data_IF_668449054030
#
_entry.id   IF_668449054030
#
_cell.length_a   1.000
_cell.length_b   1.000
_cell.length_c   1.000
_cell.angle_alpha   90.00
_cell.angle_beta   90.00
_cell.angle_gamma   90.00
#
_symmetry.space_group_name_H-M   'P 1'
#
loop_
_entity.id
_entity.type
_entity.pdbx_description
1 polymer ?
#
# COMPACT_ATOMS: atom_id res chain seq x y z
N UNK A 1 -14.01 7.23 -12.22
CA UNK A 1 -13.40 8.57 -11.93
C UNK A 1 -11.85 8.62 -12.55
N UNK A 2 -10.84 9.59 -12.51
CA UNK A 2 -9.67 10.07 -12.96
C UNK A 2 -8.97 10.25 -11.34
N UNK A 3 -7.62 9.54 -11.11
CA UNK A 3 -6.50 9.96 -10.26
C UNK A 3 -5.90 11.51 -11.17
N UNK A 4 -6.10 12.41 -10.22
CA UNK A 4 -5.05 13.94 -10.43
C UNK A 4 -3.52 13.58 -10.09
N UNK A 5 -2.96 13.82 -11.07
CA UNK A 5 -1.53 14.20 -10.64
C UNK A 5 -1.32 15.13 -11.75
N UNK A 6 -0.16 15.94 -10.60
CA UNK A 6 0.43 17.14 -10.86
C UNK A 6 1.71 17.16 -10.88
N UNK A 7 2.63 17.28 -12.09
CA UNK A 7 3.68 17.40 -12.79
C UNK A 7 4.23 18.36 -12.39
N UNK A 8 5.09 18.81 -11.80
CA UNK A 8 5.92 20.59 -11.89
C UNK A 8 7.32 20.03 -11.66
N UNK A 9 8.06 21.56 -12.67
CA UNK A 9 9.68 21.47 -12.67
C UNK A 9 10.00 22.13 -11.32
N UNK A 10 10.46 21.10 -10.70
CA UNK A 10 11.59 21.60 -9.76
C UNK A 10 12.98 20.94 -10.08
N UNK A 11 13.92 22.05 -9.43
CA UNK A 11 15.39 21.63 -8.78
C UNK A 11 15.34 20.20 -8.00
N UNK A 12 15.65 19.00 -8.43
CA UNK A 12 16.04 18.14 -7.77
C UNK A 12 17.86 18.39 -6.82
N UNK A 13 17.50 18.74 -4.97
CA UNK A 13 18.64 18.54 -4.31
C UNK A 13 19.30 17.14 -4.56
N UNK A 14 18.66 15.74 -4.58
CA UNK A 14 18.50 14.79 -4.08
C UNK A 14 19.05 14.17 -5.41
N UNK A 15 20.03 12.91 -5.42
CA UNK A 15 20.07 11.80 -6.66
C UNK A 15 21.40 11.93 -7.55
N UNK A 16 21.23 10.89 -8.36
CA UNK A 16 22.50 10.91 -9.24
C UNK A 16 22.52 12.28 -9.70
N UNK A 17 22.34 12.95 -10.10
CA UNK A 17 22.20 14.23 -10.91
C UNK A 17 21.92 15.58 -10.06
N UNK A 18 22.35 16.30 -8.89
CA UNK A 18 21.91 16.97 -8.25
C UNK A 18 22.17 18.21 -9.42
N UNK A 19 21.19 19.31 -8.89
CA UNK A 19 20.93 20.34 -9.76
C UNK A 19 20.29 20.51 -11.04
N UNK A 20 19.92 19.76 -11.57
CA UNK A 20 19.31 19.58 -13.18
C UNK A 20 17.62 19.78 -12.45
N UNK A 21 16.72 20.57 -13.37
CA UNK A 21 15.85 20.90 -13.06
C UNK A 21 14.40 19.77 -13.78
N UNK A 22 13.77 18.86 -13.28
CA UNK A 22 13.19 18.11 -13.79
C UNK A 22 11.60 18.58 -13.05
N UNK A 23 10.72 17.12 -14.07
CA UNK A 23 9.44 17.42 -13.29
C UNK A 23 8.98 16.26 -12.13
N UNK A 24 8.24 16.46 -11.69
CA UNK A 24 8.24 15.52 -9.73
C UNK A 24 6.66 15.26 -10.52
N UNK A 25 6.46 14.52 -10.72
CA UNK A 25 4.72 13.99 -10.24
C UNK A 25 4.50 13.64 -9.00
N UNK A 26 3.30 14.61 -8.23
CA UNK A 26 2.69 14.36 -6.87
C UNK A 26 1.13 13.99 -7.40
N UNK A 27 0.51 13.34 -6.34
CA UNK A 27 -0.75 13.54 -6.57
C UNK A 27 -1.66 14.60 -6.12
N UNK A 28 -2.80 15.24 -6.88
CA UNK A 28 -3.60 15.98 -6.30
C UNK A 28 -4.53 16.04 -5.54
N UNK A 29 -3.57 15.92 -4.23
CA UNK A 29 -4.78 15.38 -3.26
C UNK A 29 -5.72 16.52 -3.00
N UNK A 30 -7.37 16.11 -2.92
CA UNK A 30 -8.14 17.02 -2.66
C UNK A 30 -8.12 17.38 -0.96
N UNK A 31 -8.94 18.07 -0.63
CA UNK A 31 -9.25 18.56 0.92
C UNK A 31 -9.60 17.12 1.39
N UNK A 32 -9.15 17.30 2.96
CA UNK A 32 -9.56 16.39 3.66
C UNK A 32 -10.85 15.95 3.90
N UNK A 33 -11.56 14.69 3.55
CA UNK A 33 -12.89 14.46 4.10
C UNK A 33 -13.53 14.86 5.26
N UNK A 34 -14.48 15.01 5.64
CA UNK A 34 -14.81 15.45 6.89
C UNK A 34 -15.55 14.04 7.66
N UNK A 35 -15.37 13.94 8.90
CA UNK A 35 -16.01 12.52 8.92
C UNK A 35 -17.41 12.52 9.02
N UNK A 36 -17.98 13.54 9.37
CA UNK A 36 -19.25 13.56 8.74
C UNK A 36 -19.99 13.46 7.27
N UNK A 37 -19.08 13.46 6.92
CA UNK A 37 -19.81 13.52 5.36
C UNK A 37 -19.25 11.58 5.33
N UNK A 38 -17.99 10.96 5.40
CA UNK A 38 -17.72 9.60 5.30
C UNK A 38 -19.07 9.21 5.99
N UNK A 39 -19.97 9.52 7.10
CA UNK A 39 -20.57 8.74 7.89
C UNK A 39 -22.22 9.23 7.25
N UNK A 40 -22.52 10.01 6.59
CA UNK A 40 -23.62 10.33 6.16
C UNK A 40 -23.61 9.40 4.60
N UNK A 41 -22.80 9.32 4.05
CA UNK A 41 -22.52 8.36 2.89
C UNK A 41 -22.84 6.74 2.88
N UNK A 42 -22.03 6.67 3.94
CA UNK A 42 -21.66 5.20 4.28
C UNK A 42 -23.25 5.04 5.05
N UNK A 43 -23.89 5.80 5.64
CA UNK A 43 -25.32 5.28 6.04
C UNK A 43 -26.56 5.54 5.40
N UNK A 44 -26.00 6.43 4.20
CA UNK A 44 -26.79 6.26 2.48
C UNK A 44 -27.07 4.85 1.94
N UNK A 45 -25.74 4.29 1.75
CA UNK A 45 -25.61 3.18 1.64
C UNK A 45 -25.66 2.06 1.80
N UNK A 46 -25.80 1.57 3.36
CA UNK A 46 -25.96 0.72 4.30
C UNK A 46 -27.30 0.67 4.58
N UNK A 47 -28.15 1.86 4.78
CA UNK A 47 -29.18 1.96 5.17
C UNK A 47 -29.26 2.21 7.20
N UNK A 48 -27.95 1.99 7.64
CA UNK A 48 -27.78 2.33 9.25
C UNK A 48 -28.48 3.64 9.48
N UNK A 49 -28.56 4.06 10.20
CA UNK A 49 -28.41 5.74 11.07
C UNK A 49 -26.88 5.54 11.51
N UNK A 50 -26.75 7.27 11.01
CA UNK A 50 -25.47 7.67 11.08
C UNK A 50 -25.15 7.56 12.56
N UNK A 51 -25.80 7.43 13.26
CA UNK A 51 -25.52 7.53 15.18
C UNK A 51 -24.83 6.06 15.19
N UNK A 52 -25.46 4.84 14.63
CA UNK A 52 -25.16 3.81 15.12
C UNK A 52 -24.36 2.90 14.17
N UNK A 53 -23.76 4.14 12.70
CA UNK A 53 -22.33 3.78 12.45
C UNK A 53 -21.38 4.57 12.62
N UNK A 54 -21.31 5.74 13.44
CA UNK A 54 -20.40 6.05 14.34
C UNK A 54 -19.77 5.67 15.53
N UNK A 55 -20.76 5.38 16.06
CA UNK A 55 -20.73 4.11 17.58
C UNK A 55 -20.09 2.21 17.03
N UNK A 56 -20.60 2.12 16.16
CA UNK A 56 -19.62 0.69 15.65
C UNK A 56 -18.09 0.99 15.19
N UNK A 57 -18.57 2.18 14.49
CA UNK A 57 -17.03 2.41 13.94
C UNK A 57 -16.10 3.07 14.78
N UNK A 58 -16.21 3.76 16.11
CA UNK A 58 -15.75 4.25 17.10
C UNK A 58 -15.23 2.61 17.81
N UNK A 59 -15.95 2.59 18.18
CA UNK A 59 -15.57 0.63 18.83
C UNK A 59 -15.17 0.03 17.92
N UNK A 60 -15.18 -0.41 17.31
CA UNK A 60 -13.86 -1.09 15.81
C UNK A 60 -12.42 -0.32 15.81
N UNK A 61 -12.44 0.77 15.92
CA UNK A 61 -11.17 1.38 15.80
C UNK A 61 -10.59 1.52 17.28
N UNK A 62 -11.55 1.03 18.68
CA UNK A 62 -10.80 0.74 19.74
C UNK A 62 -9.77 -0.34 19.79
N UNK A 63 -11.26 -1.07 19.12
CA UNK A 63 -10.44 -2.79 18.83
C UNK A 63 -9.24 -2.56 17.92
N UNK A 64 -9.45 -2.21 16.68
CA UNK A 64 -8.29 -2.37 15.82
C UNK A 64 -6.94 -1.87 16.20
N UNK A 65 -6.62 -0.71 17.15
CA UNK A 65 -6.11 -0.12 18.09
C UNK A 65 -5.12 -0.98 19.44
N UNK A 66 -5.98 -1.86 19.93
CA UNK A 66 -5.08 -3.00 21.16
C UNK A 66 -4.95 -3.84 20.00
N UNK A 67 -5.25 -4.62 18.77
CA UNK A 67 -4.86 -5.34 18.40
C UNK A 67 -2.96 -5.04 17.67
N UNK A 68 -3.18 -3.92 16.79
CA UNK A 68 -2.13 -2.65 16.14
C UNK A 68 -1.48 -3.24 17.42
N UNK A 69 -1.46 -2.55 18.46
CA UNK A 69 -0.19 -2.80 20.01
C UNK A 69 -0.13 -4.31 20.05
N UNK A 70 -0.71 -5.08 19.95
CA UNK A 70 -0.45 -6.72 20.41
C UNK A 70 0.10 -7.49 19.38
N UNK A 71 0.81 -6.62 18.31
CA UNK A 71 1.20 -6.64 16.91
C UNK A 71 0.60 -7.60 15.97
N UNK A 72 -0.71 -7.59 16.06
CA UNK A 72 -1.47 -8.37 15.62
C UNK A 72 -1.77 -7.94 14.09
N UNK A 73 -1.65 -8.74 12.87
CA UNK A 73 -2.04 -7.88 11.65
C UNK A 73 -3.83 -8.00 11.56
N UNK A 74 -4.09 -6.84 11.34
CA UNK A 74 -5.58 -6.42 11.71
C UNK A 74 -6.32 -6.61 10.29
N UNK A 75 -7.32 -7.50 9.77
CA UNK A 75 -7.72 -7.49 8.38
C UNK A 75 -8.58 -6.39 8.92
N UNK A 76 -8.74 -5.31 7.37
CA UNK A 76 -9.51 -4.75 7.54
C UNK A 76 -11.04 -4.83 6.41
N UNK A 77 -11.93 -5.01 6.58
CA UNK A 77 -12.90 -5.80 5.71
C UNK A 77 -13.00 -5.28 4.27
N UNK A 78 -12.79 -5.42 2.77
CA UNK A 78 -13.13 -4.75 2.00
C UNK A 78 -12.13 -3.40 1.71
N UNK A 79 -10.92 -3.70 2.67
CA UNK A 79 -10.01 -2.56 2.25
C UNK A 79 -8.47 -2.90 2.23
N UNK A 80 -7.96 -4.09 3.06
CA UNK A 80 -6.88 -4.51 3.21
C UNK A 80 -6.49 -5.36 4.47
N UNK A 81 -5.20 -5.24 4.76
CA UNK A 81 -4.43 -5.60 6.24
C UNK A 81 -3.96 -4.42 6.47
N UNK A 82 -3.76 -4.46 8.19
CA UNK A 82 -2.86 -3.52 8.64
C UNK A 82 -2.12 -4.22 9.50
N UNK A 83 -0.64 -3.97 10.18
CA UNK A 83 0.52 -4.27 10.38
C UNK A 83 0.86 -3.29 11.36
N UNK A 84 1.32 -3.89 13.11
CA UNK A 84 2.62 -2.56 13.46
C UNK A 84 4.05 -2.93 12.73
N UNK A 85 4.27 -2.04 12.35
CA UNK A 85 5.66 -1.72 12.27
C UNK A 85 7.03 -1.20 12.70
N UNK A 86 8.47 -1.40 13.17
CA UNK A 86 9.20 -0.55 13.90
C UNK A 86 10.49 -0.34 12.91
N UNK A 87 10.91 0.81 12.82
CA UNK A 87 11.91 1.00 11.74
C UNK A 87 13.01 1.25 13.04
N UNK A 88 14.06 0.30 12.69
CA UNK A 88 15.45 0.19 14.00
C UNK A 88 17.08 0.42 13.28
N UNK A 89 17.78 0.98 13.61
CA UNK A 89 19.25 1.09 13.62
C UNK A 89 19.80 -0.93 13.66
N UNK A 90 20.42 -1.17 12.89
CA UNK A 90 20.85 -2.03 13.30
C UNK A 90 22.57 -2.10 14.26
N UNK A 91 22.59 -2.80 14.62
CA UNK A 91 24.76 -2.75 15.88
C UNK A 91 24.84 -4.27 15.69
N UNK A 92 26.11 -4.03 16.24
CA UNK A 92 27.03 -5.57 16.28
C UNK A 92 26.43 -5.96 17.51
N UNK A 93 26.90 -5.28 18.99
CA UNK A 93 27.01 -6.04 19.97
C UNK A 93 25.74 -6.08 20.33
N UNK A 94 25.44 -7.48 21.10
CA UNK A 94 23.88 -7.76 22.51
C UNK A 94 23.88 -6.50 23.03
N UNK A 95 24.77 -6.00 23.82
CA UNK A 95 24.31 -5.42 24.76
C UNK A 95 24.18 -3.58 24.55
N UNK A 96 23.94 -3.60 23.02
CA UNK A 96 23.61 -2.30 22.12
C UNK A 96 22.51 -2.03 22.23
N UNK A 97 21.18 -3.60 22.01
CA UNK A 97 20.43 -3.71 21.13
C UNK A 97 19.58 -3.00 22.69
N UNK A 98 18.96 -1.59 22.19
CA UNK A 98 18.68 -0.77 23.18
C UNK A 98 17.14 -0.12 22.44
N UNK A 99 16.31 0.04 23.29
CA UNK A 99 14.45 0.72 22.48
C UNK A 99 15.29 1.94 22.31
N UNK A 100 16.19 2.94 22.25
CA UNK A 100 16.74 4.10 21.32
C UNK A 100 16.98 3.85 20.02
N UNK A 101 17.53 2.18 19.97
CA UNK A 101 17.77 1.69 18.23
C UNK A 101 16.23 2.12 17.54
N UNK A 102 14.98 2.13 18.10
CA UNK A 102 13.79 2.10 17.64
C UNK A 102 13.43 3.77 16.95
N UNK A 103 13.68 3.77 15.51
CA UNK A 103 13.54 5.26 15.05
C UNK A 103 12.15 5.71 14.76
N UNK A 104 11.52 4.51 14.38
CA UNK A 104 10.20 5.47 14.03
C UNK A 104 9.27 3.80 14.61
N UNK A 105 7.72 4.52 14.87
CA UNK A 105 6.92 3.17 15.23
C UNK A 105 5.48 3.63 14.11
N UNK A 106 5.30 2.64 12.99
CA UNK A 106 4.48 2.70 11.89
C UNK A 106 3.19 2.12 11.76
N UNK A 107 1.98 2.25 10.94
CA UNK A 107 1.75 1.07 10.18
C UNK A 107 1.59 1.07 9.24
N UNK A 108 1.86 -0.23 8.81
CA UNK A 108 1.80 -0.49 7.15
C UNK A 108 0.54 -1.10 6.59
N UNK A 109 -0.30 -0.53 6.18
CA UNK A 109 -1.39 -0.87 5.33
C UNK A 109 -1.16 -1.57 3.94
N UNK A 110 -1.47 -2.85 3.70
CA UNK A 110 -1.63 -3.38 2.52
C UNK A 110 -2.77 -3.48 2.33
N UNK A 111 -3.27 -3.14 1.06
CA UNK A 111 -4.43 -3.00 0.09
C UNK A 111 -4.95 -4.50 -0.36
N UNK A 112 -6.00 -4.62 0.23
CA UNK A 112 -7.02 -5.85 -1.04
C UNK A 112 -6.48 -6.11 -2.08
N UNK A 113 -6.57 -6.83 -2.53
CA UNK A 113 -6.58 -7.39 -4.32
C UNK A 113 -8.04 -6.34 -5.22
N UNK A 114 -9.05 -6.26 -4.55
CA UNK A 114 -10.10 -5.33 -5.11
C UNK A 114 -9.71 -4.03 -5.17
N UNK A 115 -8.61 -3.46 -3.55
CA UNK A 115 -8.28 -1.94 -3.90
C UNK A 115 -7.19 -2.20 -4.98
N UNK A 116 -6.29 -2.86 -4.74
CA UNK A 116 -5.23 -2.85 -5.87
C UNK A 116 -5.69 -2.88 -7.45
N UNK A 117 -7.15 -4.10 -7.86
CA UNK A 117 -7.48 -3.70 -9.29
C UNK A 117 -8.00 -2.33 -9.36
N UNK A 118 -8.67 -1.85 -8.56
CA UNK A 118 -10.03 -0.92 -8.99
C UNK A 118 -8.71 0.38 -8.65
N UNK A 119 -7.69 0.52 -7.98
CA UNK A 119 -6.49 1.36 -8.05
C UNK A 119 -5.63 1.29 -9.89
N UNK A 120 -5.77 0.52 -10.06
CA UNK A 120 -4.82 0.23 -11.76
C UNK A 120 -5.93 0.47 -12.27
N UNK A 121 -7.26 0.07 -12.53
CA UNK A 121 -8.15 0.56 -13.14
C UNK A 121 -8.53 2.34 -13.50
N UNK A 122 -8.03 2.93 -12.69
CA UNK A 122 -8.88 4.06 -12.39
C UNK A 122 -7.77 4.92 -13.67
N UNK A 123 -8.30 5.59 -14.41
CA UNK A 123 -7.37 6.75 -15.02
C UNK A 123 -6.37 7.71 -14.31
N UNK A 124 -5.50 7.87 -14.98
CA UNK A 124 -4.45 9.00 -14.66
C UNK A 124 -4.37 9.89 -15.23
N UNK A 125 -5.41 11.76 -14.42
CA UNK A 125 -4.57 12.75 -15.19
C UNK A 125 -4.03 13.53 -14.72
N UNK A 126 -2.97 13.77 -15.80
CA UNK A 126 -1.31 14.43 -15.07
C UNK A 126 -2.06 15.90 -15.97
N UNK A 127 -1.73 17.04 -14.71
CA UNK A 127 -1.09 18.36 -15.31
C UNK A 127 0.07 18.99 -14.86
N UNK A 128 0.92 18.82 -16.17
CA UNK A 128 2.15 19.74 -16.37
C UNK A 128 2.48 20.79 -15.89
N UNK A 129 2.82 21.29 -14.56
CA UNK A 129 2.77 22.76 -14.39
C UNK A 129 4.48 23.83 -14.71
N UNK A 130 4.53 24.53 -15.20
CA UNK A 130 6.11 25.57 -15.14
C UNK A 130 6.42 25.95 -13.53
N UNK A 131 7.23 26.66 -13.60
CA UNK A 131 7.44 26.71 -12.25
C UNK A 131 7.10 28.27 -11.58
N UNK A 132 6.16 28.41 -12.33
CA UNK A 132 5.08 29.39 -11.94
C UNK A 132 3.82 28.71 -11.85
N UNK A 133 3.36 27.63 -11.70
CA UNK A 133 1.97 27.33 -11.39
C UNK A 133 1.50 27.60 -12.92
N UNK A 134 1.98 27.60 -13.92
CA UNK A 134 0.95 27.88 -15.07
C UNK A 134 0.99 26.54 -15.90
N UNK A 135 -0.48 26.03 -16.25
CA UNK A 135 -0.32 25.10 -17.29
C UNK A 135 -0.06 24.71 -18.25
N UNK A 136 1.44 23.92 -18.51
CA UNK A 136 1.90 23.63 -19.84
C UNK A 136 0.97 22.52 -20.76
N UNK A 137 1.06 21.69 -20.00
CA UNK A 137 -0.01 20.55 -20.45
C UNK A 137 -0.94 19.27 -19.61
N UNK A 138 -2.30 19.13 -20.39
CA UNK A 138 -2.29 18.02 -19.84
C UNK A 138 -2.53 16.70 -20.72
N UNK A 139 -2.23 15.62 -20.17
CA UNK A 139 -2.06 14.12 -20.05
C UNK A 139 -3.07 13.16 -19.65
N UNK A 140 -3.95 12.23 -20.06
CA UNK A 140 -4.49 11.41 -19.52
C UNK A 140 -4.37 10.22 -19.94
N UNK A 141 -3.81 9.29 -19.34
CA UNK A 141 -3.36 7.67 -19.03
C UNK A 141 -4.58 6.84 -19.20
N UNK A 142 -4.70 5.96 -19.75
CA UNK A 142 -5.84 5.07 -19.84
C UNK A 142 -5.32 3.70 -19.75
N UNK A 143 -4.41 3.81 -19.36
CA UNK A 143 -3.17 2.69 -19.49
C UNK A 143 -3.05 1.79 -17.53
N UNK A 144 -4.20 0.70 -17.57
CA UNK A 144 -4.02 0.68 -16.13
C UNK A 144 -2.58 0.35 -15.56
N UNK A 145 -2.19 0.89 -14.36
CA UNK A 145 -1.04 1.14 -13.31
C UNK A 145 -0.52 -0.13 -12.85
N UNK A 146 0.62 -0.03 -12.17
CA UNK A 146 1.30 -0.74 -11.19
C UNK A 146 0.72 -0.38 -9.91
N UNK A 147 0.05 -1.02 -9.15
CA UNK A 147 -0.04 -0.57 -7.85
C UNK A 147 1.37 -1.34 -6.76
N UNK A 148 1.94 -0.50 -6.39
CA UNK A 148 2.85 -1.08 -5.28
C UNK A 148 2.78 -1.71 -4.13
N UNK A 149 3.04 -3.19 -4.03
CA UNK A 149 3.04 -3.64 -2.79
C UNK A 149 3.79 -3.44 -1.78
N UNK A 150 3.12 -2.70 -0.48
CA UNK A 150 4.38 -2.80 0.82
C UNK A 150 4.80 -3.59 1.90
N UNK A 151 4.71 -5.20 1.00
CA UNK A 151 5.01 -5.83 1.25
C UNK A 151 6.28 -6.95 0.86
N UNK A 152 6.23 -6.23 -0.64
CA UNK A 152 7.21 -6.82 -1.43
C UNK A 152 8.22 -6.05 -1.37
N UNK A 153 9.89 -6.77 -1.11
CA UNK A 153 10.87 -5.63 -1.44
C UNK A 153 11.13 -4.70 -2.45
N UNK A 154 11.39 -3.51 -2.26
CA UNK A 154 11.38 -2.20 -3.67
C UNK A 154 12.39 -3.03 -4.48
N UNK A 155 12.14 -2.98 -5.70
CA UNK A 155 13.16 -3.81 -6.82
C UNK A 155 13.72 -2.05 -6.50
N UNK A 156 15.30 -3.56 -6.44
CA UNK A 156 16.89 -2.85 -6.46
C UNK A 156 17.15 -2.24 -7.84
N UNK A 157 16.57 -0.90 -7.56
CA UNK A 157 17.25 0.11 -8.54
C UNK A 157 18.87 0.13 -9.15
N UNK A 158 19.63 -0.87 -8.92
CA UNK A 158 20.77 -1.13 -9.87
C UNK A 158 20.55 -0.93 -11.47
N UNK A 159 20.59 -0.20 -12.40
CA UNK A 159 20.63 0.03 -13.36
C UNK A 159 20.71 -1.41 -14.53
N UNK A 160 20.12 -0.92 -15.40
CA UNK A 160 20.76 -1.22 -17.28
C UNK A 160 19.79 -0.92 -17.81
N UNK A 161 20.01 0.19 -18.80
CA UNK A 161 19.40 0.81 -20.26
C UNK A 161 19.28 -0.77 -21.52
N UNK A 162 18.18 -1.19 -21.50
CA UNK A 162 18.70 -2.28 -22.66
C UNK A 162 17.18 -2.44 -22.85
N UNK A 163 16.27 -1.73 -23.88
CA UNK A 163 14.73 -1.90 -24.26
C UNK A 163 14.86 -3.46 -24.98
N UNK A 164 13.96 -4.14 -24.21
CA UNK A 164 12.98 -5.21 -25.56
C UNK A 164 11.70 -5.06 -24.90
N UNK A 165 10.46 -4.94 -25.76
CA UNK A 165 9.19 -5.35 -25.12
C UNK A 165 9.03 -6.58 -25.90
N UNK A 166 8.17 -7.14 -24.62
CA UNK A 166 7.83 -8.43 -24.59
C UNK A 166 6.84 -9.00 -23.93
N UNK A 167 5.59 -8.99 -24.31
CA UNK A 167 4.86 -9.22 -23.67
C UNK A 167 4.43 -11.00 -22.94
N UNK A 168 3.93 -11.07 -21.88
CA UNK A 168 3.78 -12.66 -21.68
C UNK A 168 2.86 -12.68 -20.39
N UNK A 169 1.34 -13.05 -20.54
CA UNK A 169 0.37 -13.24 -19.96
C UNK A 169 0.81 -14.78 -19.25
N UNK A 170 0.93 -14.97 -17.92
CA UNK A 170 0.77 -16.20 -17.76
C UNK A 170 0.16 -16.07 -16.18
N UNK A 171 -1.20 -16.13 -15.99
CA UNK A 171 -1.87 -16.20 -14.72
C UNK A 171 -1.48 -17.96 -14.41
N UNK A 172 -1.79 -18.15 -13.01
CA UNK A 172 -1.67 -19.69 -12.53
C UNK A 172 -1.26 -19.73 -11.23
N UNK A 173 -1.76 -19.89 -10.29
CA UNK A 173 -1.15 -20.80 -9.10
C UNK A 173 -2.86 -21.27 -8.18
N UNK A 174 -3.22 -22.51 -8.73
CA UNK A 174 -3.98 -23.35 -8.05
C UNK A 174 -2.84 -24.12 -7.32
N UNK A 175 -3.32 -24.01 -6.03
CA UNK A 175 -1.95 -24.75 -4.87
C UNK A 175 -3.25 -25.96 -4.53
N UNK A 176 -3.15 -26.66 -5.04
CA UNK A 176 -4.00 -27.94 -4.44
C UNK A 176 -2.44 -28.67 -3.79
N UNK A 177 -2.40 -28.80 -2.38
CA UNK A 177 -1.22 -29.44 -1.64
C UNK A 177 -1.30 -30.89 -1.48
N UNK A 178 -0.47 -31.51 -2.18
CA UNK A 178 0.19 -33.00 -2.21
C UNK A 178 1.79 -32.77 -2.23
N UNK A 179 2.21 -33.60 -1.17
CA UNK A 179 3.02 -34.37 -0.91
C UNK A 179 3.51 -34.81 0.30
N UNK A 180 3.79 -35.92 0.34
CA UNK A 180 4.50 -37.30 1.41
C UNK A 180 5.12 -36.77 2.50
N UNK A 181 5.53 -37.10 3.42
CA UNK A 181 5.20 -38.72 4.07
C UNK A 181 6.93 -39.00 4.76
N UNK A 182 6.75 -39.57 6.49
CA UNK A 182 7.78 -39.76 6.98
C UNK A 182 7.23 -40.77 8.08
N UNK A 183 7.83 -42.28 7.31
CA UNK A 183 7.60 -43.47 8.52
C UNK A 183 8.04 -42.89 9.85
N UNK A 184 7.48 -44.08 10.49
CA UNK A 184 7.50 -44.94 11.62
C UNK A 184 6.46 -46.50 12.16
N UNK A 185 7.15 -47.62 11.36
CA UNK A 185 6.53 -48.45 11.81
C UNK A 185 6.06 -49.25 12.93
N UNK A 186 4.96 -50.37 13.13
CA UNK A 186 4.88 -51.09 14.38
C UNK A 186 3.72 -51.48 14.60
N UNK A 187 2.76 -52.49 14.48
CA UNK A 187 1.99 -53.30 14.98
C UNK A 187 0.91 -53.86 14.78
N UNK A 188 0.86 -54.87 14.31
CA UNK A 188 -0.47 -56.09 13.92
C UNK A 188 -1.31 -56.74 14.94
N UNK A 189 -2.46 -56.73 14.48
CA UNK A 189 -3.68 -57.42 15.46
C UNK A 189 -4.65 -56.53 15.38
N UNK A 190 -6.49 -56.86 14.87
CA UNK A 190 -7.06 -58.20 15.29
C UNK A 190 -7.57 -57.81 16.47
N UNK A 191 -8.37 -57.20 17.00
CA UNK A 191 -9.64 -57.73 16.35
C UNK A 191 -10.72 -56.58 16.73
#
# INVERSE_FOLDING_TARGET
MAIKVIAQRRVLKIGKNPGVKKFVMRPELYTPIQEKKVFKEASVRSGISVGAMKAAWDAAGEVIKAWATEGHSVPLPGLGTMRFSVRSKAVESLEDVKTNLISTRRIVFTPSTDVKDELADTSIQITCLDEDGTILKRVTSDDGGEVEDPEQPAPDNSEEEGGQNQGGNTGGNDNTGGNTGGNTGGGSGQN
#
